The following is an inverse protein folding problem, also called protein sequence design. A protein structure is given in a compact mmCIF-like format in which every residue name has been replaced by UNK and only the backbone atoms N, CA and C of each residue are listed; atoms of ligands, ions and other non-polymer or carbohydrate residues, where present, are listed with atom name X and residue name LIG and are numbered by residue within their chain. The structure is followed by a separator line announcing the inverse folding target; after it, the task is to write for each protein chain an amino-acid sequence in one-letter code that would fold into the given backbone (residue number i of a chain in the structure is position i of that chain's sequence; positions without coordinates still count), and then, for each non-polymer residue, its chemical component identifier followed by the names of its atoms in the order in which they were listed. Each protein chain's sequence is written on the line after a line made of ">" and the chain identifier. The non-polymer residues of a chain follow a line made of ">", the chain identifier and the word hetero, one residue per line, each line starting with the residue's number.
data_IF_580917404765
#
_entry.id   IF_580917404765
#
_cell.length_a   1.000
_cell.length_b   1.000
_cell.length_c   1.000
_cell.angle_alpha   90.00
_cell.angle_beta   90.00
_cell.angle_gamma   90.00
#
_symmetry.space_group_name_H-M   'P 1'
#
loop_
_entity.id
_entity.type
_entity.pdbx_description
1 polymer ?
#
# COMPACT_ATOMS: atom_id res chain seq x y z
N UNK A 1 -12.36 -17.30 -9.48
CA UNK A 1 -12.02 -16.43 -8.07
C UNK A 1 -11.76 -15.15 -8.59
N UNK A 2 -11.60 -14.09 -7.56
CA UNK A 2 -11.23 -12.96 -7.79
C UNK A 2 -9.93 -13.53 -7.42
N UNK A 3 -9.14 -12.26 -8.02
CA UNK A 3 -7.30 -12.06 -7.98
C UNK A 3 -7.21 -11.32 -6.87
N UNK A 4 -6.02 -11.42 -6.35
CA UNK A 4 -5.79 -10.45 -5.44
C UNK A 4 -5.40 -8.73 -5.92
N UNK A 5 -5.34 -8.86 -7.08
CA UNK A 5 -5.21 -7.16 -7.73
C UNK A 5 -6.83 -7.02 -7.92
N UNK A 6 -7.42 -7.55 -8.53
CA UNK A 6 -8.73 -7.35 -8.56
C UNK A 6 -9.36 -7.09 -7.05
N UNK A 7 -9.32 -7.46 -6.32
CA UNK A 7 -9.63 -7.30 -4.57
C UNK A 7 -9.03 -6.01 -4.38
N UNK A 8 -7.51 -5.64 -4.60
CA UNK A 8 -7.12 -3.96 -4.25
C UNK A 8 -7.98 -3.08 -4.88
N UNK A 9 -7.64 -3.27 -6.55
CA UNK A 9 -8.40 -2.18 -7.58
C UNK A 9 -9.92 -2.01 -7.18
N UNK A 10 -10.61 -3.15 -6.55
CA UNK A 10 -12.55 -2.62 -6.19
C UNK A 10 -12.30 -1.94 -4.53
N UNK A 11 -11.11 -1.86 -3.81
CA UNK A 11 -11.35 -1.38 -2.56
C UNK A 11 -10.95 0.36 -3.20
N UNK A 12 -9.70 0.26 -4.17
CA UNK A 12 -9.68 1.50 -4.53
C UNK A 12 -10.75 2.22 -5.30
N UNK A 13 -11.11 2.16 -6.16
CA UNK A 13 -12.53 1.86 -6.60
C UNK A 13 -13.43 2.24 -5.76
N UNK A 14 -13.99 1.46 -4.93
CA UNK A 14 -14.92 1.96 -3.75
C UNK A 14 -14.78 3.14 -2.98
N UNK A 15 -13.41 3.34 -2.43
CA UNK A 15 -12.75 4.69 -1.70
C UNK A 15 -12.53 5.95 -2.81
N UNK A 16 -12.84 5.85 -3.53
CA UNK A 16 -12.51 6.96 -4.45
C UNK A 16 -13.68 7.66 -5.33
N UNK A 17 -14.89 6.74 -5.45
CA UNK A 17 -16.16 7.07 -5.60
C UNK A 17 -16.83 7.08 -4.47
N UNK A 18 -17.09 6.62 -3.30
CA UNK A 18 -17.24 7.24 -1.88
C UNK A 18 -16.71 8.18 -1.52
N UNK A 19 -15.46 8.70 -2.04
CA UNK A 19 -14.76 9.45 -1.07
C UNK A 19 -14.56 9.57 -0.04
N UNK A 20 -14.54 7.60 0.51
CA UNK A 20 -14.48 7.17 2.31
C UNK A 20 -12.82 6.52 2.13
N UNK A 21 -11.93 7.42 2.49
CA UNK A 21 -10.78 7.01 2.96
C UNK A 21 -10.55 5.52 4.12
N UNK A 22 -12.00 5.35 4.84
CA UNK A 22 -11.97 4.37 5.57
C UNK A 22 -12.01 3.27 4.79
N UNK A 23 -12.03 2.98 3.29
CA UNK A 23 -12.67 1.62 2.65
C UNK A 23 -11.22 1.21 2.67
N UNK A 24 -10.05 2.08 2.63
CA UNK A 24 -8.56 1.39 2.21
C UNK A 24 -7.84 0.78 4.20
N UNK A 25 -8.96 0.65 5.25
CA UNK A 25 -8.45 -0.09 6.77
C UNK A 25 -8.89 -1.13 5.85
N UNK A 26 -9.44 -1.95 5.05
CA UNK A 26 -9.80 -2.95 5.03
C UNK A 26 -8.57 -4.07 4.51
N UNK A 27 -7.49 -3.48 3.50
CA UNK A 27 -5.99 -3.80 3.26
C UNK A 27 -5.43 -4.58 4.18
N UNK A 28 -5.25 -4.06 5.34
CA UNK A 28 -4.27 -5.12 6.52
C UNK A 28 -4.94 -6.05 6.69
N UNK A 29 -5.89 -6.28 6.81
CA UNK A 29 -7.00 -7.86 6.77
C UNK A 29 -6.50 -8.22 6.07
N UNK A 30 -6.71 -7.68 4.49
CA UNK A 30 -6.36 -8.81 3.72
C UNK A 30 -5.36 -9.55 3.45
N UNK A 31 -3.67 -8.60 3.88
CA UNK A 31 -2.52 -8.83 3.77
C UNK A 31 -2.17 -9.94 4.94
N UNK A 32 -2.96 -9.53 5.92
CA UNK A 32 -3.05 -10.86 6.88
C UNK A 32 -3.54 -12.00 6.38
N UNK A 33 -4.67 -12.27 5.90
CA UNK A 33 -5.02 -13.32 5.12
C UNK A 33 -4.29 -13.80 3.77
N UNK A 34 -3.66 -13.18 3.31
CA UNK A 34 -2.38 -13.45 2.53
C UNK A 34 -1.19 -13.80 2.67
N UNK A 35 -1.01 -13.92 4.17
CA UNK A 35 0.36 -14.15 4.93
C UNK A 35 1.02 -13.12 5.19
N UNK A 36 0.62 -11.89 5.03
CA UNK A 36 1.88 -10.73 4.72
C UNK A 36 1.27 -10.01 6.66
N UNK A 37 1.93 -10.44 7.59
CA UNK A 37 2.02 -10.12 8.70
C UNK A 37 2.42 -8.39 8.72
N UNK A 38 1.44 -7.55 8.84
CA UNK A 38 1.68 -6.03 9.82
C UNK A 38 2.55 -5.97 10.60
N UNK A 39 3.23 -5.01 11.33
CA UNK A 39 3.88 -4.29 11.91
C UNK A 39 3.46 -3.42 13.57
N UNK A 40 2.22 -4.67 13.96
CA UNK A 40 1.27 -4.58 15.27
C UNK A 40 1.82 -4.38 16.24
N UNK A 41 3.60 -5.19 16.43
CA UNK A 41 3.86 -5.55 17.62
C UNK A 41 5.10 -4.27 17.72
N UNK A 42 5.87 -3.60 16.55
CA UNK A 42 6.43 -2.70 16.62
C UNK A 42 6.06 -1.58 16.49
N UNK A 43 5.10 -1.39 15.58
CA UNK A 43 4.26 0.21 15.46
C UNK A 43 2.98 -0.23 15.41
N UNK A 44 2.23 1.05 15.63
CA UNK A 44 0.99 1.43 15.29
C UNK A 44 0.66 1.77 13.66
N UNK A 45 -0.06 1.45 13.42
CA UNK A 45 -0.60 1.74 11.58
C UNK A 45 -1.19 3.34 11.74
N UNK A 46 -0.38 3.94 11.50
CA UNK A 46 -1.46 5.23 11.16
C UNK A 46 -2.26 5.42 9.58
N UNK A 47 -1.56 5.15 8.61
CA UNK A 47 -2.43 5.62 7.02
C UNK A 47 -1.93 4.23 6.13
N UNK A 48 -2.86 4.16 5.44
CA UNK A 48 -2.98 3.02 4.46
C UNK A 48 -2.97 3.77 2.98
N UNK A 49 -2.22 3.58 2.13
CA UNK A 49 -2.13 4.39 0.95
C UNK A 49 -2.24 3.22 -0.10
N UNK A 50 -3.12 3.52 -1.14
CA UNK A 50 -2.77 2.91 -3.10
C UNK A 50 -2.62 4.26 -3.58
N UNK A 51 -1.57 3.54 -4.71
CA UNK A 51 -1.41 4.49 -5.94
C UNK A 51 -0.96 3.33 -6.99
N UNK A 52 -2.07 4.04 -7.80
CA UNK A 52 -1.67 3.37 -9.19
C UNK A 52 -1.08 3.79 -10.36
N UNK A 53 0.41 3.98 -10.09
CA UNK A 53 1.65 4.66 -10.78
C UNK A 53 0.73 4.68 -12.57
N UNK A 54 0.84 5.48 -13.37
CA UNK A 54 0.20 5.54 -15.12
C UNK A 54 1.33 5.47 -15.39
N UNK A 55 2.48 5.51 -15.28
CA UNK A 55 4.27 5.42 -15.95
C UNK A 55 4.34 4.16 -15.96
N UNK A 56 4.34 3.11 -14.62
CA UNK A 56 4.86 1.74 -14.59
C UNK A 56 3.86 0.81 -14.89
N UNK A 57 2.91 0.88 -15.57
CA UNK A 57 1.72 0.16 -16.06
C UNK A 57 0.83 -0.18 -15.25
N UNK A 58 0.03 -1.01 -15.29
CA UNK A 58 -1.01 -1.74 -14.59
C UNK A 58 -0.54 -2.54 -13.13
N UNK A 59 -0.17 -1.56 -12.25
CA UNK A 59 0.54 -2.08 -11.05
C UNK A 59 -0.01 -1.09 -10.27
N UNK A 60 -0.27 -1.33 -9.28
CA UNK A 60 -0.91 -1.16 -7.80
C UNK A 60 -0.15 -1.51 -6.64
N UNK A 61 0.34 0.05 -6.04
CA UNK A 61 1.23 -0.26 -5.27
C UNK A 61 -0.09 0.51 -3.50
N UNK A 62 0.61 -0.50 -2.42
CA UNK A 62 -0.03 -0.47 -1.16
C UNK A 62 1.24 0.06 -0.19
N UNK A 63 1.26 1.20 0.46
CA UNK A 63 2.00 1.81 1.30
C UNK A 63 1.19 1.58 2.46
N UNK A 64 2.12 1.19 3.68
CA UNK A 64 1.35 0.93 4.97
C UNK A 64 2.47 1.61 5.91
N UNK A 65 2.25 2.55 6.61
CA UNK A 65 2.86 3.70 7.31
C UNK A 65 2.78 3.59 8.90
N UNK A 66 3.59 3.61 9.32
CA UNK A 66 3.57 3.01 10.75
C UNK A 66 4.27 3.79 11.78
N UNK A 67 3.94 4.26 12.91
CA UNK A 67 4.69 5.09 13.89
C UNK A 67 5.37 3.98 15.09
N UNK A 68 6.57 3.73 14.52
CA UNK A 68 7.13 2.46 15.91
C UNK A 68 6.91 3.54 17.17
N UNK A 69 7.45 2.44 18.27
CA UNK A 69 7.30 2.86 19.89
C UNK A 69 8.79 3.78 20.03
N UNK A 70 9.58 4.02 19.26
CA UNK A 70 10.38 4.89 19.26
C UNK A 70 10.02 6.25 18.54
N UNK A 71 8.95 6.34 18.41
CA UNK A 71 8.76 7.63 17.73
C UNK A 71 9.11 7.98 15.86
N UNK A 72 9.79 7.04 15.63
CA UNK A 72 10.41 6.83 14.39
C UNK A 72 9.33 6.40 13.20
N UNK A 73 9.33 6.96 11.74
CA UNK A 73 8.11 6.23 11.02
C UNK A 73 8.67 5.25 9.91
N UNK A 74 8.01 4.30 9.53
CA UNK A 74 8.58 3.46 8.77
C UNK A 74 7.33 3.35 7.89
N UNK A 75 7.32 2.97 6.63
CA UNK A 75 6.56 2.42 5.76
C UNK A 75 7.13 0.71 5.61
N UNK A 76 6.02 0.08 5.33
CA UNK A 76 5.80 -1.45 4.15
C UNK A 76 5.23 -1.09 2.85
N UNK A 77 5.98 -1.36 1.88
CA UNK A 77 5.20 -0.96 0.37
C UNK A 77 4.96 -2.74 -0.45
N UNK A 78 3.82 -2.44 -0.76
CA UNK A 78 3.41 -4.31 -0.98
C UNK A 78 2.95 -3.60 -2.82
N UNK A 79 3.50 -4.78 -4.58
CA UNK A 79 2.70 -4.36 -5.16
C UNK A 79 2.71 -5.31 -5.89
N UNK A 80 1.38 -4.80 -6.42
CA UNK A 80 0.61 -5.98 -7.45
C UNK A 80 0.70 -5.59 -8.48
N UNK A 81 0.89 -6.35 -9.65
CA UNK A 81 0.44 -6.04 -11.05
C UNK A 81 -0.26 -7.25 -11.57
N UNK A 82 -0.65 -6.10 -12.90
CA UNK A 82 -1.65 -7.12 -12.92
C UNK A 82 -1.85 -8.07 -14.27
N UNK A 83 -0.33 -8.50 -14.65
CA UNK A 83 0.06 -9.27 -15.33
C UNK A 83 0.45 -10.53 -14.72
N UNK A 84 0.56 -10.69 -13.72
CA UNK A 84 0.80 -11.70 -12.08
C UNK A 84 -0.45 -11.31 -10.66
N UNK A 85 -1.68 -11.54 -11.14
CA UNK A 85 -2.67 -10.80 -10.41
C UNK A 85 -2.91 -11.62 -9.37
N UNK A 86 -2.03 -12.42 -9.03
CA UNK A 86 -1.94 -13.12 -7.59
C UNK A 86 -0.88 -13.28 -6.76
N UNK A 87 -0.30 -12.27 -7.28
CA UNK A 87 1.32 -12.34 -6.62
C UNK A 87 1.43 -11.01 -6.34
N UNK A 88 1.72 -10.73 -5.19
CA UNK A 88 2.02 -9.78 -4.25
C UNK A 88 3.69 -9.80 -3.79
N UNK A 89 4.05 -8.46 -3.98
CA UNK A 89 5.88 -8.07 -3.41
C UNK A 89 5.94 -7.37 -2.56
N UNK A 90 6.09 -8.26 -1.41
CA UNK A 90 6.71 -7.05 0.01
C UNK A 90 8.32 -6.65 -0.69
N UNK A 91 8.14 -4.86 -0.76
CA UNK A 91 9.39 -4.48 -0.36
C UNK A 91 9.42 -3.63 0.63
N UNK A 92 10.67 -3.91 1.08
CA UNK A 92 10.82 -3.26 3.05
C UNK A 92 12.02 -1.93 2.71
N UNK A 93 11.94 -1.25 3.23
CA UNK A 93 12.10 0.36 3.32
C UNK A 93 13.83 0.02 2.37
N UNK A 94 13.55 0.89 1.91
CA UNK A 94 14.99 1.51 0.89
C UNK A 94 14.86 0.49 -0.52
N UNK A 95 14.27 -0.53 -0.44
CA UNK A 95 14.17 -1.20 -1.70
C UNK A 95 13.45 -0.41 -3.09
N UNK A 96 12.09 -0.20 -2.66
CA UNK A 96 11.32 0.57 -3.75
C UNK A 96 12.03 1.87 -4.22
N UNK A 97 12.87 2.39 -2.96
CA UNK A 97 13.03 3.80 -3.81
C UNK A 97 13.70 3.97 -4.88
N UNK A 98 14.21 3.06 -5.68
CA UNK A 98 14.39 2.98 -7.23
C UNK A 98 13.63 3.30 -8.53
N UNK A 99 12.40 3.93 -7.68
CA UNK A 99 11.14 3.89 -8.72
C UNK A 99 11.22 5.19 -8.22
N UNK A 100 11.79 5.95 -9.30
CA UNK A 100 11.69 7.71 -9.30
C UNK A 100 10.01 8.47 -8.75
N UNK A 101 9.25 8.03 -8.78
CA UNK A 101 7.78 8.33 -7.81
C UNK A 101 7.62 8.06 -6.60
N UNK A 102 8.48 7.41 -6.18
CA UNK A 102 8.34 7.07 -4.43
C UNK A 102 9.67 7.32 -3.97
N UNK A 103 10.64 8.03 -4.77
CA UNK A 103 11.87 8.65 -3.90
C UNK A 103 11.23 9.74 -2.55
N UNK A 104 12.03 9.87 -1.60
CA UNK A 104 11.47 10.56 -0.43
C UNK A 104 10.00 10.49 -0.10
N UNK A 105 8.85 9.88 -0.44
CA UNK A 105 7.82 9.33 0.09
C UNK A 105 7.52 9.07 1.36
N UNK A 106 8.47 7.99 1.58
CA UNK A 106 8.88 7.57 3.16
C UNK A 106 9.12 8.04 4.22
N UNK A 107 9.39 9.99 3.59
CA UNK A 107 10.16 10.78 4.96
C UNK A 107 8.57 12.06 4.81
N UNK A 108 7.48 11.90 3.99
CA UNK A 108 6.49 12.60 4.29
C UNK A 108 5.14 12.63 5.22
N UNK A 109 4.32 13.19 5.56
CA UNK A 109 3.43 12.87 6.50
C UNK A 109 2.02 12.49 5.53
N UNK A 110 2.09 12.57 4.68
CA UNK A 110 0.99 12.90 3.67
C UNK A 110 1.30 12.66 2.16
N UNK A 111 1.31 12.02 1.62
CA UNK A 111 0.93 11.75 0.07
C UNK A 111 -0.25 12.12 -0.18
N UNK A 112 -0.26 13.09 -1.24
CA UNK A 112 -1.51 13.06 -2.10
C UNK A 112 -1.89 11.74 -3.09
N UNK A 113 -2.98 11.39 -2.88
CA UNK A 113 -3.56 10.68 -3.76
C UNK A 113 -3.47 11.33 -5.32
N UNK A 114 -2.14 10.82 -5.88
CA UNK A 114 -2.05 11.25 -7.33
C UNK A 114 -3.29 10.12 -7.79
N UNK A 115 -4.30 10.86 -8.73
CA UNK A 115 -5.05 10.73 -9.59
C UNK A 115 -4.68 9.70 -10.75
#
# INVERSE_FOLDING_TARGET
>A
MTTKYEQIKNIHKIAVETHDPNELRKIPSLLNDWGFKCREDDGELLWTNLSIPTLIGETITIGLRYKKKDATLTEDIFVLNEKDPHVITPYYKGKYQKHSEYEGTHCQWTIKLTQ
#
